data_IF_548431843236
#
_entry.id   IF_548431843236
#
_cell.length_a   1.000
_cell.length_b   1.000
_cell.length_c   1.000
_cell.angle_alpha   90.00
_cell.angle_beta   90.00
_cell.angle_gamma   90.00
#
_symmetry.space_group_name_H-M   'P 1'
#
loop_
_entity.id
_entity.type
_entity.pdbx_description
1 polymer ?
#
# COMPACT_ATOMS: atom_id res chain seq x y z
N UNK A 1 50.98 -32.17 -17.10
CA UNK A 1 49.97 -31.75 -18.21
C UNK A 1 48.62 -32.01 -18.72
N UNK A 2 47.52 -31.16 -18.30
CA UNK A 2 46.81 -31.66 -18.18
C UNK A 2 45.71 -32.07 -17.26
N UNK A 3 44.97 -31.46 -16.39
CA UNK A 3 43.44 -31.51 -15.53
C UNK A 3 43.30 -30.07 -15.41
N UNK A 4 42.63 -29.19 -16.45
CA UNK A 4 42.08 -28.04 -15.95
C UNK A 4 41.45 -27.49 -16.94
N UNK A 5 40.12 -28.41 -17.36
CA UNK A 5 39.33 -28.19 -18.47
C UNK A 5 38.17 -28.06 -18.52
N UNK A 6 37.49 -28.72 -16.99
CA UNK A 6 35.75 -28.83 -16.95
C UNK A 6 35.36 -28.28 -15.49
N UNK A 7 35.32 -26.91 -15.25
CA UNK A 7 34.77 -26.19 -14.54
C UNK A 7 34.08 -24.39 -14.88
N UNK A 8 34.26 -24.76 -16.01
CA UNK A 8 33.86 -22.82 -16.92
C UNK A 8 32.64 -23.05 -17.99
N UNK A 9 32.02 -24.05 -17.65
CA UNK A 9 30.64 -24.13 -18.70
C UNK A 9 29.40 -24.67 -18.71
N UNK A 10 29.03 -24.16 -17.16
CA UNK A 10 27.74 -24.18 -16.51
C UNK A 10 27.39 -22.12 -16.53
N UNK A 11 27.92 -21.66 -16.68
CA UNK A 11 27.45 -20.06 -16.30
C UNK A 11 26.78 -19.40 -17.89
N UNK A 12 27.26 -19.96 -19.18
CA UNK A 12 26.69 -19.42 -20.24
C UNK A 12 25.44 -19.76 -20.21
N UNK A 13 24.57 -21.01 -20.02
CA UNK A 13 23.39 -21.55 -19.90
C UNK A 13 22.02 -20.75 -19.10
N UNK A 14 22.54 -20.85 -17.61
CA UNK A 14 21.41 -19.93 -17.05
C UNK A 14 21.40 -18.07 -17.46
N UNK A 15 22.40 -17.84 -17.89
CA UNK A 15 22.20 -16.30 -18.46
C UNK A 15 21.44 -16.09 -19.60
N UNK A 16 21.49 -17.24 -20.66
CA UNK A 16 21.17 -16.81 -21.83
C UNK A 16 19.44 -17.69 -21.58
N UNK A 17 19.42 -18.17 -20.71
CA UNK A 17 17.68 -18.64 -20.46
C UNK A 17 17.06 -17.43 -19.60
N UNK A 18 17.81 -16.70 -18.76
CA UNK A 18 17.82 -15.78 -17.83
C UNK A 18 17.57 -14.37 -19.30
N UNK A 19 18.38 -14.10 -19.76
CA UNK A 19 18.00 -13.46 -20.88
C UNK A 19 16.86 -13.31 -21.50
N UNK A 20 16.77 -14.68 -22.20
CA UNK A 20 15.20 -15.36 -23.14
C UNK A 20 13.90 -14.90 -22.19
N UNK A 21 13.89 -15.31 -20.74
CA UNK A 21 13.10 -14.78 -20.05
C UNK A 21 12.52 -13.87 -19.70
N UNK A 22 13.71 -12.66 -19.62
CA UNK A 22 13.23 -11.49 -19.73
C UNK A 22 13.10 -10.24 -20.97
N UNK A 23 13.58 -11.63 -21.97
CA UNK A 23 13.10 -10.80 -23.85
C UNK A 23 11.36 -11.32 -23.86
N UNK A 24 11.48 -12.77 -22.96
CA UNK A 24 9.81 -12.73 -23.34
C UNK A 24 9.22 -12.20 -22.70
N UNK A 25 9.35 -11.46 -20.82
CA UNK A 25 8.77 -10.69 -20.43
C UNK A 25 8.66 -9.34 -21.17
N UNK A 26 9.33 -8.83 -21.63
CA UNK A 26 9.75 -7.08 -21.88
C UNK A 26 8.33 -7.21 -23.43
N UNK A 27 8.16 -8.44 -23.88
CA UNK A 27 7.22 -8.68 -24.83
C UNK A 27 5.66 -8.74 -24.72
N UNK A 28 5.90 -9.65 -23.63
CA UNK A 28 4.24 -9.66 -23.22
C UNK A 28 3.56 -8.17 -21.93
N UNK A 29 4.36 -8.03 -21.78
CA UNK A 29 3.98 -6.78 -20.46
C UNK A 29 5.08 -5.89 -20.75
N UNK A 30 4.82 -4.87 -21.99
CA UNK A 30 5.66 -3.92 -22.20
C UNK A 30 6.13 -2.87 -21.12
N UNK A 31 6.52 -1.88 -20.67
CA UNK A 31 6.42 -0.65 -20.00
C UNK A 31 6.38 -0.18 -20.74
N UNK A 32 5.01 0.64 -20.36
CA UNK A 32 4.61 2.24 -21.14
C UNK A 32 5.59 3.64 -20.30
N UNK A 33 5.50 4.48 -21.16
CA UNK A 33 6.24 5.94 -21.05
C UNK A 33 4.92 6.69 -20.35
N UNK A 34 5.37 7.68 -19.39
CA UNK A 34 4.37 8.73 -18.75
C UNK A 34 2.98 9.01 -19.67
N UNK A 35 3.02 8.80 -21.04
CA UNK A 35 1.96 8.69 -22.06
C UNK A 35 0.80 7.81 -22.18
N UNK A 36 1.84 6.16 -21.97
CA UNK A 36 0.95 5.25 -22.60
C UNK A 36 1.41 3.91 -21.39
N UNK A 37 1.66 4.88 -20.39
CA UNK A 37 1.45 3.27 -19.10
C UNK A 37 0.04 3.02 -18.67
N UNK A 38 -0.73 3.69 -18.83
CA UNK A 38 -2.67 3.53 -18.74
C UNK A 38 -2.95 2.60 -19.81
N UNK A 39 -2.50 2.00 -20.88
CA UNK A 39 -2.48 1.30 -22.08
C UNK A 39 -3.17 0.14 -21.37
N UNK A 40 -4.33 -0.70 -21.96
CA UNK A 40 -4.69 -2.18 -20.97
C UNK A 40 -3.50 -3.17 -21.74
N UNK A 41 -2.42 -2.69 -22.68
CA UNK A 41 -1.12 -3.45 -23.18
C UNK A 41 0.02 -3.59 -21.84
N UNK A 42 0.03 -2.04 -21.46
CA UNK A 42 1.17 -1.71 -20.54
C UNK A 42 1.23 -1.78 -19.58
N UNK A 43 0.23 -1.85 -18.63
CA UNK A 43 0.02 -1.55 -17.32
C UNK A 43 0.49 -2.42 -16.45
N UNK A 44 0.62 -3.76 -16.74
CA UNK A 44 1.22 -5.13 -16.38
C UNK A 44 2.47 -4.72 -15.84
N UNK A 45 3.31 -4.14 -16.87
CA UNK A 45 4.38 -3.81 -17.51
C UNK A 45 4.72 -2.56 -16.48
N UNK A 46 4.08 -1.86 -16.52
CA UNK A 46 3.92 -0.04 -15.92
C UNK A 46 4.00 -0.42 -14.66
N UNK A 47 3.54 -1.37 -13.85
CA UNK A 47 2.83 -1.81 -12.55
C UNK A 47 4.53 -2.13 -11.69
N UNK A 48 5.14 -2.55 -12.55
CA UNK A 48 5.69 -3.30 -12.25
C UNK A 48 7.41 -2.53 -12.07
N UNK A 49 7.35 -1.59 -13.00
CA UNK A 49 8.40 -0.59 -13.17
C UNK A 49 8.47 0.94 -13.03
N UNK A 50 7.79 1.31 -12.15
CA UNK A 50 6.79 2.72 -11.77
C UNK A 50 8.28 3.12 -11.98
N UNK A 51 9.54 2.78 -11.22
CA UNK A 51 10.76 3.73 -11.18
C UNK A 51 11.30 4.17 -12.04
N UNK A 52 11.19 3.09 -13.34
CA UNK A 52 11.29 3.96 -14.91
C UNK A 52 10.48 4.64 -15.40
N UNK A 53 9.48 5.07 -14.88
CA UNK A 53 8.58 5.86 -15.47
C UNK A 53 8.35 7.33 -14.97
N UNK A 54 8.40 7.40 -13.22
CA UNK A 54 8.45 8.65 -12.50
C UNK A 54 9.72 8.77 -11.63
N UNK A 55 9.86 9.82 -11.81
CA UNK A 55 11.14 10.20 -10.69
C UNK A 55 10.68 9.56 -8.70
N UNK A 56 11.79 8.73 -8.82
CA UNK A 56 11.61 8.04 -7.61
C UNK A 56 12.47 8.14 -6.61
N UNK A 57 12.43 8.37 -4.71
CA UNK A 57 13.15 8.29 -3.89
C UNK A 57 13.08 6.72 -3.50
N UNK A 58 14.48 6.36 -3.25
CA UNK A 58 14.72 5.07 -2.41
C UNK A 58 14.60 5.20 -1.22
N UNK A 59 13.69 3.67 -0.22
CA UNK A 59 13.49 3.82 0.51
C UNK A 59 14.13 3.05 1.21
N UNK A 60 15.58 3.32 1.55
CA UNK A 60 16.45 1.89 1.95
C UNK A 60 16.04 1.07 2.86
N UNK A 61 16.11 -0.14 2.85
CA UNK A 61 16.24 -1.48 3.60
C UNK A 61 17.63 -1.48 4.30
N UNK A 62 18.84 -0.56 4.55
CA UNK A 62 20.03 -0.49 5.18
C UNK A 62 20.55 -1.67 5.13
N UNK A 63 21.52 -1.82 5.55
CA UNK A 63 22.58 -3.21 5.45
C UNK A 63 22.23 -4.21 7.09
N UNK A 64 21.08 -4.16 7.39
CA UNK A 64 20.66 -4.86 8.75
C UNK A 64 20.27 -6.39 7.87
N UNK A 65 20.27 -7.78 9.15
CA UNK A 65 19.44 -8.95 8.19
C UNK A 65 18.45 -8.54 7.58
N UNK A 66 17.79 -9.30 6.83
CA UNK A 66 16.63 -9.88 6.30
C UNK A 66 15.61 -10.41 7.84
N UNK A 67 14.81 -10.01 7.93
CA UNK A 67 14.24 -10.91 8.53
C UNK A 67 13.30 -11.81 7.98
N UNK A 68 13.68 -13.01 8.06
CA UNK A 68 12.91 -14.25 6.91
C UNK A 68 11.54 -14.17 7.48
N UNK A 69 10.85 -14.59 6.02
CA UNK A 69 9.75 -15.07 6.12
C UNK A 69 9.72 -16.35 5.57
N UNK A 70 9.13 -17.34 7.24
CA UNK A 70 9.27 -19.24 7.08
C UNK A 70 8.68 -19.31 5.67
N UNK A 71 8.88 -20.31 5.23
CA UNK A 71 7.52 -21.35 4.35
C UNK A 71 7.36 -22.63 5.33
N UNK A 72 5.91 -22.26 5.55
CA UNK A 72 5.13 -23.46 6.28
C UNK A 72 4.95 -24.65 5.35
N UNK A 73 3.59 -25.48 5.69
CA UNK A 73 2.97 -25.91 4.49
C UNK A 73 2.60 -25.31 3.68
N UNK A 74 3.09 -25.34 2.59
CA UNK A 74 2.42 -25.03 1.48
C UNK A 74 0.77 -25.37 0.72
N UNK A 75 -0.11 -24.74 0.54
CA UNK A 75 -0.86 -25.07 -0.45
C UNK A 75 -0.74 -25.39 -1.82
N UNK A 76 -0.35 -26.17 -2.31
CA UNK A 76 -0.38 -26.42 -3.99
C UNK A 76 -1.44 -26.29 -4.89
N UNK A 77 -2.39 -26.42 -4.15
CA UNK A 77 -3.46 -26.11 -5.02
C UNK A 77 -5.36 -25.65 -3.48
N UNK A 78 -5.58 -25.10 -4.45
CA UNK A 78 -6.83 -24.49 -3.43
C UNK A 78 -8.33 -23.77 -4.62
N UNK A 79 -9.08 -24.51 -3.69
CA UNK A 79 -10.60 -24.13 -4.46
C UNK A 79 -11.41 -23.32 -3.29
N UNK A 80 -12.10 -22.41 -3.92
CA UNK A 80 -13.09 -21.55 -2.70
C UNK A 80 -13.96 -20.95 -3.52
N UNK A 81 -15.16 -20.86 -2.81
CA UNK A 81 -16.43 -20.70 -3.41
C UNK A 81 -16.87 -18.94 -3.89
N UNK A 82 -16.95 -18.96 -5.17
CA UNK A 82 -17.45 -17.55 -5.62
C UNK A 82 -18.15 -16.93 -4.87
N UNK A 83 -18.42 -15.69 -4.96
CA UNK A 83 -19.77 -14.46 -4.36
C UNK A 83 -20.08 -15.26 -5.74
N UNK A 84 -21.75 -15.18 -5.80
CA UNK A 84 -22.90 -15.13 -6.77
C UNK A 84 -23.08 -17.31 -6.83
N UNK A 85 -22.09 -17.96 -6.28
CA UNK A 85 -22.02 -19.44 -6.37
C UNK A 85 -21.02 -20.03 -7.73
N UNK A 86 -20.43 -21.44 -7.68
CA UNK A 86 -19.44 -21.90 -8.15
C UNK A 86 -18.47 -21.67 -7.59
N UNK A 87 -17.17 -22.67 -7.64
CA UNK A 87 -16.71 -22.55 -7.54
C UNK A 87 -15.24 -22.40 -8.17
N UNK A 88 -13.77 -21.45 -7.77
CA UNK A 88 -12.74 -21.20 -8.46
C UNK A 88 -11.54 -21.77 -7.62
N UNK A 89 -10.47 -21.93 -8.91
CA UNK A 89 -9.04 -22.92 -8.60
C UNK A 89 -8.35 -21.19 -8.16
N UNK A 90 -7.71 -21.04 -7.23
CA UNK A 90 -6.50 -19.68 -7.10
C UNK A 90 -6.26 -19.36 -8.12
N UNK A 91 -5.30 -20.27 -9.11
CA UNK A 91 -4.75 -20.18 -10.50
C UNK A 91 -5.42 -19.69 -11.18
N UNK A 92 -6.97 -20.06 -11.88
CA UNK A 92 -8.05 -19.21 -12.33
C UNK A 92 -8.28 -18.19 -12.33
N UNK A 93 -8.68 -17.62 -10.76
CA UNK A 93 -8.91 -16.94 -10.38
C UNK A 93 -7.81 -15.50 -10.58
N UNK A 94 -6.80 -15.87 -10.31
CA UNK A 94 -5.51 -15.10 -10.07
C UNK A 94 -5.55 -14.22 -12.10
N UNK A 95 -5.30 -15.58 -12.73
CA UNK A 95 -5.48 -14.90 -14.33
C UNK A 95 -6.56 -14.53 -14.61
N UNK A 96 -7.88 -14.45 -14.14
CA UNK A 96 -9.03 -13.42 -14.07
C UNK A 96 -8.97 -12.00 -13.58
N UNK A 97 -8.50 -12.08 -12.82
CA UNK A 97 -8.83 -11.19 -12.41
C UNK A 97 -7.32 -10.34 -12.19
N UNK A 98 -6.49 -10.49 -13.46
CA UNK A 98 -4.92 -10.27 -13.52
C UNK A 98 -3.91 -9.81 -12.06
N UNK A 99 -4.16 -10.83 -11.15
CA UNK A 99 -3.41 -10.70 -9.78
C UNK A 99 -1.78 -10.90 -10.25
N UNK A 100 -1.28 -10.32 -10.05
CA UNK A 100 0.35 -10.62 -10.29
C UNK A 100 1.25 -11.07 -9.29
N UNK A 101 0.87 -11.13 -7.73
CA UNK A 101 1.17 -11.47 -6.85
C UNK A 101 0.10 -11.83 -5.79
N UNK A 102 0.38 -12.76 -5.14
CA UNK A 102 -0.75 -13.47 -3.94
C UNK A 102 0.29 -13.80 -2.94
N UNK A 103 0.14 -13.23 -1.54
CA UNK A 103 0.92 -14.13 -0.41
C UNK A 103 -0.17 -14.25 0.50
N UNK A 104 -0.17 -15.56 1.09
CA UNK A 104 -0.93 -15.74 2.54
C UNK A 104 0.08 -16.45 3.24
N UNK A 105 0.10 -15.43 4.96
CA UNK A 105 0.64 -15.53 5.55
C UNK A 105 -0.09 -16.22 7.13
N UNK A 106 0.54 -17.25 7.41
CA UNK A 106 -0.54 -17.90 8.67
C UNK A 106 0.04 -18.05 9.99
N UNK A 107 0.17 -17.73 11.05
CA UNK A 107 1.06 -17.84 12.36
C UNK A 107 2.39 -17.44 11.94
N UNK A 108 2.30 -16.30 11.37
CA UNK A 108 3.59 -15.63 10.58
C UNK A 108 4.27 -16.13 9.79
N UNK A 109 4.05 -17.65 8.97
CA UNK A 109 4.66 -18.21 8.15
C UNK A 109 4.07 -18.36 6.94
N UNK A 110 4.84 -18.15 5.68
CA UNK A 110 4.16 -18.67 4.56
C UNK A 110 3.42 -19.94 4.36
N UNK A 111 1.97 -19.88 4.05
CA UNK A 111 1.09 -20.89 3.81
C UNK A 111 0.78 -20.76 2.10
N UNK A 112 0.64 -20.17 1.64
CA UNK A 112 0.68 -19.56 -0.20
C UNK A 112 1.52 -18.31 -0.36
N UNK A 113 2.43 -18.74 -1.80
CA UNK A 113 3.12 -17.36 -2.20
C UNK A 113 2.88 -17.36 -3.95
N UNK A 114 2.18 -16.82 -4.65
CA UNK A 114 2.11 -17.04 -6.16
C UNK A 114 2.63 -15.90 -6.39
N UNK A 115 2.75 -15.99 -7.87
CA UNK A 115 2.89 -15.11 -8.80
C UNK A 115 2.70 -14.86 -10.15
N UNK A 116 2.19 -13.91 -10.61
CA UNK A 116 1.28 -14.18 -11.98
C UNK A 116 1.88 -13.01 -12.88
N UNK A 117 1.57 -13.12 -14.59
CA UNK A 117 1.69 -12.19 -15.56
C UNK A 117 3.24 -11.81 -15.66
N UNK A 118 4.56 -12.85 -15.34
CA UNK A 118 5.56 -12.54 -15.63
C UNK A 118 6.23 -11.95 -14.10
N UNK A 119 5.16 -11.82 -12.86
CA UNK A 119 5.98 -11.14 -11.91
C UNK A 119 6.74 -12.81 -11.25
N UNK A 120 7.56 -11.83 -10.40
CA UNK A 120 8.32 -13.32 -9.26
C UNK A 120 8.88 -12.62 -8.01
N UNK A 121 9.83 -13.22 -7.12
CA UNK A 121 9.85 -12.91 -5.36
C UNK A 121 11.00 -11.77 -5.91
N UNK A 122 11.24 -10.92 -7.19
CA UNK A 122 11.93 -9.70 -7.14
C UNK A 122 11.40 -8.62 -7.38
N UNK A 123 10.01 -9.11 -8.12
CA UNK A 123 9.09 -7.93 -8.65
C UNK A 123 8.63 -6.92 -7.63
N UNK A 124 8.87 -5.69 -7.51
CA UNK A 124 8.19 -5.02 -6.94
C UNK A 124 7.00 -4.66 -8.04
N UNK A 125 6.18 -3.71 -6.57
CA UNK A 125 4.61 -3.19 -7.17
C UNK A 125 4.17 -1.86 -6.80
N UNK A 126 3.71 -0.88 -7.44
CA UNK A 126 2.94 0.37 -7.07
C UNK A 126 1.74 0.02 -5.90
N UNK A 127 2.10 0.14 -4.59
CA UNK A 127 1.06 -0.16 -3.71
C UNK A 127 -0.75 1.05 -4.25
N UNK A 128 -0.30 1.86 -5.27
CA UNK A 128 -1.55 2.69 -4.79
C UNK A 128 -1.91 3.18 -3.70
N UNK A 129 -3.00 3.57 -3.42
CA UNK A 129 -3.36 3.94 -1.78
C UNK A 129 -3.16 3.19 -1.03
N UNK A 130 -2.58 1.77 -0.76
CA UNK A 130 -2.02 1.06 0.34
C UNK A 130 -1.06 2.47 1.08
N UNK A 131 -0.53 2.66 0.16
CA UNK A 131 0.80 3.95 0.52
C UNK A 131 0.23 5.05 1.95
N UNK A 132 -1.14 5.03 1.94
CA UNK A 132 -2.24 5.60 2.61
C UNK A 132 -2.25 4.95 4.33
N UNK A 133 -2.13 3.77 3.67
CA UNK A 133 -1.67 2.88 5.52
C UNK A 133 -0.58 2.70 6.16
N UNK A 134 0.58 3.09 5.31
CA UNK A 134 1.84 3.36 5.26
C UNK A 134 2.15 4.22 6.24
N UNK A 135 1.41 5.04 5.25
CA UNK A 135 2.06 6.75 6.12
C UNK A 135 1.08 7.09 7.68
N UNK A 136 -0.33 6.19 7.47
CA UNK A 136 -0.91 6.35 9.30
C UNK A 136 0.08 5.97 9.99
N UNK A 137 1.14 4.49 9.35
CA UNK A 137 1.76 3.73 11.07
C UNK A 137 2.61 4.71 10.82
N UNK A 138 3.21 5.47 9.60
CA UNK A 138 4.53 6.63 10.13
C UNK A 138 3.92 7.45 11.11
N UNK A 139 2.90 7.90 10.83
CA UNK A 139 2.06 9.21 12.06
C UNK A 139 2.13 8.37 13.37
N UNK A 140 1.88 6.66 13.68
CA UNK A 140 2.02 6.23 14.35
C UNK A 140 3.19 6.37 15.25
N UNK A 141 4.13 5.93 14.17
CA UNK A 141 5.86 5.90 14.46
C UNK A 141 6.61 7.21 15.36
N UNK A 142 6.14 8.24 14.35
CA UNK A 142 6.49 9.50 15.22
C UNK A 142 5.66 10.23 16.38
N UNK A 143 4.78 9.79 16.79
CA UNK A 143 3.87 9.29 17.87
C UNK A 143 4.84 8.57 18.80
N UNK A 144 5.34 7.41 19.00
CA UNK A 144 5.49 6.23 19.34
C UNK A 144 7.33 7.02 19.66
N UNK A 145 7.68 7.50 18.81
CA UNK A 145 8.63 8.48 18.82
C UNK A 145 8.66 9.48 19.72
N UNK A 146 7.87 10.11 19.88
CA UNK A 146 7.55 11.18 20.85
C UNK A 146 7.11 12.68 20.03
N UNK A 147 7.66 13.09 18.80
CA UNK A 147 7.54 13.69 17.77
C UNK A 147 5.91 14.30 17.32
N UNK A 148 5.22 13.51 17.52
CA UNK A 148 3.83 13.88 18.09
C UNK A 148 3.30 13.63 19.04
N UNK A 149 2.63 14.60 19.95
CA UNK A 149 2.21 14.43 20.99
C UNK A 149 0.65 13.61 21.48
N UNK A 150 -0.28 13.96 20.51
CA UNK A 150 -1.67 13.35 20.48
C UNK A 150 -2.22 13.49 18.61
N UNK A 151 -2.72 12.17 18.36
CA UNK A 151 -3.46 12.72 17.12
C UNK A 151 -4.48 13.90 17.49
N UNK A 152 -5.16 13.82 18.77
CA UNK A 152 -6.06 15.08 18.89
C UNK A 152 -5.52 16.48 18.68
N UNK A 153 -4.42 16.86 18.32
CA UNK A 153 -3.19 17.83 18.55
C UNK A 153 -3.87 18.39 16.87
N UNK A 154 -4.16 19.93 16.88
CA UNK A 154 -4.52 20.44 15.86
C UNK A 154 -3.48 19.90 14.58
N UNK A 155 -3.12 19.59 13.34
CA UNK A 155 -2.29 19.41 12.38
C UNK A 155 -1.45 20.72 12.17
N UNK A 156 -1.89 22.00 11.95
CA UNK A 156 -1.07 23.27 12.00
C UNK A 156 -0.28 23.33 12.93
N UNK A 157 -0.44 22.91 13.83
CA UNK A 157 1.19 22.67 15.08
C UNK A 157 1.71 22.84 14.47
N UNK A 158 2.03 21.10 14.24
CA UNK A 158 3.23 20.69 13.32
C UNK A 158 3.63 21.16 12.27
N UNK A 159 2.55 21.49 11.39
CA UNK A 159 3.00 22.07 9.97
C UNK A 159 2.19 23.87 10.12
N UNK A 160 2.96 24.26 10.36
CA UNK A 160 2.62 25.78 10.35
C UNK A 160 2.15 26.37 9.12
N UNK A 161 2.63 25.88 8.03
CA UNK A 161 2.25 26.56 6.36
C UNK A 161 0.61 26.31 6.15
N UNK A 162 0.05 24.96 7.05
CA UNK A 162 -1.47 24.75 7.02
C UNK A 162 -2.42 25.44 7.75
N UNK A 163 -1.80 26.86 8.58
CA UNK A 163 -2.42 27.47 9.60
C UNK A 163 -3.60 28.57 8.92
N UNK A 164 -2.66 28.87 7.40
CA UNK A 164 -3.82 29.48 7.00
C UNK A 164 -4.84 28.91 5.39
N UNK A 165 -4.80 27.50 5.72
CA UNK A 165 -5.57 26.68 4.80
C UNK A 165 -6.76 25.85 5.59
N UNK A 166 -7.56 25.35 4.75
CA UNK A 166 -8.72 24.43 5.10
C UNK A 166 -8.53 23.77 6.23
N UNK A 167 -6.94 23.07 6.25
CA UNK A 167 -6.30 22.49 7.48
C UNK A 167 -6.36 23.17 9.11
N UNK A 168 -6.42 24.58 9.06
CA UNK A 168 -5.94 25.34 10.22
C UNK A 168 -7.08 24.61 10.80
N UNK A 169 -6.49 24.39 12.35
CA UNK A 169 -7.29 23.97 13.72
C UNK A 169 -7.62 22.14 13.36
N UNK A 170 -7.54 21.63 12.42
CA UNK A 170 -8.11 20.10 11.94
C UNK A 170 -7.10 19.41 12.70
N UNK A 171 -8.00 18.60 13.67
CA UNK A 171 -7.00 17.69 13.97
C UNK A 171 -6.64 16.32 13.26
N UNK A 172 -5.30 15.59 14.08
CA UNK A 172 -4.70 14.89 13.16
C UNK A 172 -5.91 13.29 12.70
N UNK A 173 -6.27 13.49 13.81
CA UNK A 173 -7.52 12.29 14.07
C UNK A 173 -8.42 12.37 13.40
N UNK A 174 -8.90 13.87 12.92
CA UNK A 174 -9.81 14.20 11.78
C UNK A 174 -8.97 13.53 10.46
N UNK A 175 -8.02 13.84 9.94
CA UNK A 175 -7.13 14.39 8.93
C UNK A 175 -7.24 12.43 8.20
N UNK A 176 -6.48 11.74 9.63
CA UNK A 176 -6.15 10.36 9.47
C UNK A 176 -7.47 9.31 9.27
N UNK A 177 -8.54 10.15 9.52
CA UNK A 177 -9.95 9.99 9.55
C UNK A 177 -10.83 9.89 7.98
N UNK A 178 -10.18 10.84 7.12
CA UNK A 178 -10.70 11.31 6.36
C UNK A 178 -11.97 12.46 6.13
N UNK A 179 -11.86 13.21 7.51
CA UNK A 179 -12.52 13.71 7.80
C UNK A 179 -12.17 15.22 8.36
N UNK A 180 -11.51 15.46 7.33
CA UNK A 180 -10.97 17.01 7.77
C UNK A 180 -12.10 18.39 7.83
N UNK A 181 -12.97 17.78 6.32
CA UNK A 181 -13.92 19.06 6.29
C UNK A 181 -13.23 19.84 4.79
N UNK A 182 -12.12 19.52 4.79
CA UNK A 182 -11.75 20.06 3.56
C UNK A 182 -12.34 19.88 1.84
N UNK A 183 -12.56 20.86 1.06
CA UNK A 183 -13.24 20.39 0.02
C UNK A 183 -12.59 19.78 -1.15
N UNK A 184 -13.18 18.55 -1.37
CA UNK A 184 -12.12 17.87 -2.45
C UNK A 184 -12.54 16.71 -3.18
N UNK A 185 -12.41 16.87 -4.60
CA UNK A 185 -13.02 15.63 -5.22
C UNK A 185 -12.22 14.59 -5.89
N UNK A 186 -12.30 13.26 -5.35
CA UNK A 186 -11.75 12.11 -5.56
C UNK A 186 -11.94 11.65 -7.12
N UNK A 187 -13.03 12.02 -7.44
CA UNK A 187 -13.69 10.91 -9.08
C UNK A 187 -12.51 10.90 -9.47
N UNK A 188 -11.77 9.78 -10.17
CA UNK A 188 -10.49 9.27 -10.91
C UNK A 188 -11.06 9.26 -12.52
N UNK A 189 -12.62 9.08 -12.69
CA UNK A 189 -13.31 9.34 -13.90
C UNK A 189 -13.60 10.80 -14.62
N UNK A 190 -12.97 11.30 -13.65
CA UNK A 190 -13.08 12.88 -14.02
C UNK A 190 -11.82 13.93 -14.14
N UNK A 191 -11.39 14.10 -15.26
CA UNK A 191 -9.85 14.76 -15.94
C UNK A 191 -10.16 15.98 -14.90
N UNK A 192 -11.31 16.69 -14.51
CA UNK A 192 -11.08 18.23 -14.00
C UNK A 192 -10.93 18.12 -11.96
N UNK A 193 -11.23 16.71 -11.86
CA UNK A 193 -10.99 16.34 -9.88
C UNK A 193 -9.79 16.92 -9.45
N UNK A 194 -9.96 16.88 -8.66
CA UNK A 194 -8.79 17.37 -7.40
C UNK A 194 -7.53 16.53 -7.96
N UNK A 195 -7.96 15.05 -7.32
CA UNK A 195 -7.25 14.24 -7.52
C UNK A 195 -6.41 14.03 -8.62
N UNK A 196 -7.01 13.81 -10.37
CA UNK A 196 -6.64 14.25 -11.23
C UNK A 196 -5.49 15.00 -11.89
N UNK A 197 -5.86 16.64 -11.02
CA UNK A 197 -5.12 17.77 -11.60
C UNK A 197 -3.99 17.69 -10.33
N UNK A 198 -4.11 16.70 -9.20
CA UNK A 198 -2.80 16.43 -8.76
C UNK A 198 -2.04 15.82 -9.46
N UNK A 199 -2.65 14.29 -9.62
CA UNK A 199 -1.76 13.63 -10.61
C UNK A 199 -1.22 14.31 -11.88
N UNK A 200 -2.08 14.79 -12.19
CA UNK A 200 -1.14 15.73 -14.08
C UNK A 200 -0.17 16.57 -13.37
N UNK A 201 -0.26 17.23 -12.53
CA UNK A 201 0.60 19.10 -12.47
C UNK A 201 1.46 18.41 -11.53
N UNK A 202 1.37 17.47 -10.28
CA UNK A 202 2.47 17.29 -9.85
C UNK A 202 3.01 15.56 -10.19
N UNK A 203 1.99 14.82 -10.33
CA UNK A 203 2.76 13.61 -10.21
C UNK A 203 3.40 13.65 -11.93
N UNK A 204 2.91 13.35 -13.32
CA UNK A 204 3.52 13.77 -14.43
C UNK A 204 4.12 14.44 -15.23
N UNK A 205 3.88 16.36 -14.81
CA UNK A 205 4.29 17.44 -15.39
C UNK A 205 5.06 18.17 -14.46
N UNK A 206 5.69 17.24 -12.84
CA UNK A 206 6.39 18.02 -12.02
C UNK A 206 6.37 19.88 -12.02
N UNK A 207 5.42 20.37 -12.63
CA UNK A 207 4.98 21.61 -12.92
C UNK A 207 4.47 22.19 -11.59
N UNK A 208 4.01 22.16 -10.16
CA UNK A 208 3.12 21.75 -9.64
C UNK A 208 3.65 20.98 -7.86
N UNK A 209 4.13 21.51 -6.50
CA UNK A 209 4.25 21.03 -5.50
C UNK A 209 3.23 20.39 -4.82
N UNK A 210 3.50 19.16 -4.68
CA UNK A 210 2.17 18.30 -3.96
C UNK A 210 1.60 18.58 -3.44
N UNK A 211 2.14 19.56 -2.11
CA UNK A 211 2.08 20.17 -0.64
C UNK A 211 1.26 21.76 -1.42
N UNK A 212 1.73 22.34 -2.27
CA UNK A 212 0.94 23.23 -2.50
C UNK A 212 -0.40 23.63 -2.85
N UNK A 213 -0.97 22.50 -3.12
CA UNK A 213 -2.52 21.85 -3.49
C UNK A 213 -3.21 22.33 -1.84
N UNK A 214 -2.85 21.77 -0.81
CA UNK A 214 -3.49 22.13 0.08
C UNK A 214 -3.79 23.47 0.46
N UNK A 215 -3.01 24.20 0.18
CA UNK A 215 -2.91 25.68 0.52
C UNK A 215 -4.20 26.19 -0.41
N UNK A 216 -4.86 25.95 -1.14
CA UNK A 216 -5.72 25.82 -2.27
C UNK A 216 -6.94 25.43 -1.92
N UNK A 217 -7.55 24.65 -1.18
CA UNK A 217 -8.73 23.87 -0.71
C UNK A 217 -9.35 25.18 0.25
N UNK A 218 -10.46 24.84 -0.07
CA UNK A 218 -12.21 25.40 0.96
C UNK A 218 -12.18 24.52 1.76
N UNK A 219 -13.10 25.12 3.22
CA UNK A 219 -13.59 23.95 4.20
C UNK A 219 -14.98 24.12 3.70
N UNK A 220 -15.27 22.75 2.85
CA UNK A 220 -16.61 22.31 3.02
C UNK A 220 -17.61 22.31 4.48
N UNK A 221 -16.52 20.88 5.44
CA UNK A 221 -17.68 20.82 6.47
C UNK A 221 -16.74 21.01 8.06
N UNK A 222 -17.19 20.85 8.69
CA UNK A 222 -16.55 20.69 10.52
C UNK A 222 -15.52 19.09 10.17
N UNK A 223 -14.70 19.18 11.36
CA UNK A 223 -13.47 18.47 11.23
C UNK A 223 -14.89 16.88 11.87
N UNK A 224 -14.27 16.01 11.34
CA UNK A 224 -15.42 14.96 12.27
C UNK A 224 -16.68 14.91 11.17
N UNK A 225 -17.50 15.58 10.56
CA UNK A 225 -19.06 16.08 10.27
C UNK A 225 -19.33 15.52 9.12
N UNK A 226 -18.36 15.13 8.23
CA UNK A 226 -18.45 14.27 6.78
C UNK A 226 -17.12 13.54 6.52
N UNK A 227 -17.45 12.38 6.08
CA UNK A 227 -16.26 11.18 5.82
C UNK A 227 -16.05 11.14 4.20
N UNK A 228 -14.65 11.81 3.49
CA UNK A 228 -14.88 12.28 2.31
C UNK A 228 -13.25 11.76 1.71
N UNK A 229 -13.13 10.46 1.28
CA UNK A 229 -11.89 9.60 0.96
C UNK A 229 -11.43 10.77 -0.19
N UNK A 230 -10.18 11.19 0.40
CA UNK A 230 -9.18 11.95 -0.24
C UNK A 230 -8.21 11.82 -0.35
N UNK A 231 -6.91 12.04 -1.23
CA UNK A 231 -5.31 12.01 -1.02
C UNK A 231 -4.99 12.77 -0.58
N UNK A 232 -5.80 14.45 -0.45
CA UNK A 232 -5.10 15.79 0.12
C UNK A 232 -5.26 15.31 1.78
N UNK A 233 -5.90 14.39 2.21
CA UNK A 233 -6.01 14.38 3.66
C UNK A 233 -4.37 13.74 3.59
N UNK A 234 -4.18 12.44 3.12
CA UNK A 234 -2.81 11.60 3.49
C UNK A 234 -1.58 12.65 3.05
N UNK A 235 -1.87 13.44 2.01
CA UNK A 235 -0.74 14.66 1.57
C UNK A 235 -0.40 15.22 2.61
N UNK A 236 -1.35 16.05 3.83
CA UNK A 236 -1.11 16.83 4.96
C UNK A 236 -0.26 15.84 5.89
N UNK A 237 -0.51 14.55 5.78
CA UNK A 237 0.00 13.79 6.59
C UNK A 237 1.43 13.74 6.33
N UNK A 238 1.43 12.86 5.23
CA UNK A 238 2.95 12.90 4.71
C UNK A 238 3.79 14.43 4.83
N UNK A 239 3.33 15.52 4.90
CA UNK A 239 3.60 16.36 5.17
C UNK A 239 3.92 16.84 6.87
N UNK A 240 3.69 16.25 7.51
CA UNK A 240 3.05 16.27 8.96
C UNK A 240 4.61 15.46 9.48
N UNK A 241 4.70 14.31 8.96
CA UNK A 241 5.62 13.30 9.16
C UNK A 241 6.76 13.69 8.78
N UNK A 242 6.90 14.85 7.61
CA UNK A 242 8.52 15.06 7.07
C UNK A 242 8.97 16.73 8.00
N UNK A 243 7.91 17.16 8.39
CA UNK A 243 7.93 18.00 9.40
C UNK A 243 8.55 17.96 10.58
N UNK A 244 7.77 16.80 11.12
CA UNK A 244 8.36 16.62 12.64
C UNK A 244 9.13 15.55 12.85
N UNK A 245 9.81 15.19 11.69
CA UNK A 245 10.95 14.28 11.27
C UNK A 245 12.25 15.06 11.50
N UNK A 246 12.39 16.01 10.45
CA UNK A 246 13.11 16.59 9.85
C UNK A 246 13.57 16.42 8.64
N UNK A 247 13.06 14.79 8.06
CA UNK A 247 13.72 13.55 6.98
C UNK A 247 12.81 13.65 6.09
N UNK A 248 12.63 13.67 4.62
CA UNK A 248 12.17 13.08 3.77
C UNK A 248 11.41 11.87 3.96
N UNK A 249 9.72 11.91 3.71
CA UNK A 249 8.82 10.80 3.73
C UNK A 249 9.68 9.49 3.87
N UNK A 250 10.24 9.77 2.63
CA UNK A 250 11.08 8.02 2.05
C UNK A 250 12.15 8.03 3.58
N UNK A 251 13.42 9.05 3.23
CA UNK A 251 14.10 8.51 4.44
C UNK A 251 13.43 8.13 6.21
N UNK A 252 12.37 8.53 6.55
CA UNK A 252 12.04 8.42 8.10
C UNK A 252 11.13 7.24 7.92
N UNK A 253 10.49 6.97 6.67
CA UNK A 253 10.12 5.32 5.88
C UNK A 253 11.10 4.14 6.14
N UNK A 254 11.96 4.49 5.89
CA UNK A 254 13.71 4.04 6.07
C UNK A 254 13.66 3.54 7.06
N UNK A 255 14.51 4.57 7.96
CA UNK A 255 14.73 4.21 9.60
C UNK A 255 13.59 4.51 10.31
N UNK A 256 12.20 4.65 10.29
CA UNK A 256 11.48 4.34 11.53
C UNK A 256 10.53 2.95 10.90
N UNK A 257 10.72 2.06 9.79
CA UNK A 257 9.68 1.35 9.65
C UNK A 257 10.45 0.28 8.86
N UNK A 258 11.19 0.89 7.81
CA UNK A 258 11.82 -0.50 6.58
C UNK A 258 12.83 -1.32 7.08
N UNK A 259 13.92 -0.15 7.80
CA UNK A 259 15.37 -0.73 8.37
C UNK A 259 14.78 -1.67 9.88
N UNK A 260 13.81 -1.32 10.65
CA UNK A 260 13.28 -2.13 11.38
C UNK A 260 12.71 -3.64 11.36
N UNK A 261 11.37 -3.19 10.35
CA UNK A 261 11.11 -4.84 9.99
C UNK A 261 11.60 -5.57 8.73
N UNK A 262 13.54 -5.13 8.86
CA UNK A 262 14.33 -6.11 8.26
C UNK A 262 14.20 -6.78 7.19
N UNK A 263 13.56 -5.54 6.41
CA UNK A 263 12.67 -5.51 4.75
C UNK A 263 13.47 -6.34 3.78
N UNK A 264 12.76 -6.80 2.62
CA UNK A 264 13.95 -8.08 2.18
C UNK A 264 15.03 -6.85 0.44
N UNK A 265 14.26 -5.56 0.21
CA UNK A 265 14.51 -5.26 -0.75
C UNK A 265 14.20 -3.87 -0.46
N UNK A 266 15.32 -2.65 -0.88
CA UNK A 266 15.21 -1.45 -0.77
C UNK A 266 13.44 -1.16 -1.59
N UNK A 267 12.54 -0.26 -1.32
CA UNK A 267 11.34 0.27 -2.06
C UNK A 267 11.42 1.20 -2.56
N UNK A 268 10.55 2.31 -3.14
CA UNK A 268 10.76 3.36 -3.81
C UNK A 268 9.95 4.03 -3.62
N UNK A 269 9.18 5.15 -3.40
CA UNK A 269 8.41 6.37 -3.41
C UNK A 269 8.67 7.57 -4.74
N UNK A 270 7.48 7.59 -5.44
CA UNK A 270 7.03 8.47 -6.51
C UNK A 270 7.40 9.87 -5.83
N UNK A 271 7.93 11.00 -6.05
CA UNK A 271 8.49 12.14 -5.36
C UNK A 271 7.60 13.09 -7.34
N UNK A 272 7.04 14.48 -6.77
CA UNK A 272 6.31 15.28 -7.69
C UNK A 272 7.83 16.14 -8.57
N UNK A 273 8.83 15.79 -8.42
CA UNK A 273 9.84 16.76 -8.94
C UNK A 273 11.18 15.71 -9.07
N UNK A 274 12.65 16.47 -9.69
CA UNK A 274 13.51 16.31 -9.37
C UNK A 274 14.14 16.88 -8.22
N UNK A 275 14.95 16.36 -7.45
CA UNK A 275 16.15 16.87 -6.92
C UNK A 275 15.86 17.03 -5.51
N UNK A 276 16.74 18.11 -4.48
CA UNK A 276 16.35 17.49 -2.50
C UNK A 276 15.24 18.04 -2.49
N UNK A 277 14.83 19.04 -2.86
CA UNK A 277 13.39 19.51 -2.99
C UNK A 277 11.90 18.90 -3.53
N UNK A 278 11.78 18.18 -4.06
CA UNK A 278 11.07 16.88 -4.44
C UNK A 278 10.23 16.48 -3.57
N UNK A 279 9.30 16.43 -3.07
CA UNK A 279 7.78 15.72 -1.90
C UNK A 279 7.26 14.60 -2.53
N UNK A 280 7.16 13.40 -1.50
CA UNK A 280 6.91 11.82 -1.83
C UNK A 280 5.34 12.27 -2.41
N UNK A 281 4.76 11.79 -3.61
CA UNK A 281 3.52 11.78 -3.68
C UNK A 281 2.42 10.85 -2.62
N UNK A 282 2.82 11.13 -1.30
CA UNK A 282 2.13 10.45 -0.39
C UNK A 282 0.95 9.46 -0.11
N UNK A 283 0.03 9.84 -0.91
CA UNK A 283 -1.39 8.92 -0.96
C UNK A 283 -1.38 7.76 -2.32
N UNK A 284 0.10 7.63 -2.92
CA UNK A 284 0.41 6.62 -3.77
C UNK A 284 1.78 6.22 -4.05
N UNK A 285 1.98 5.57 -4.70
CA UNK A 285 3.23 6.01 -5.60
C UNK A 285 4.50 5.00 -4.94
N UNK A 286 3.99 4.24 -3.59
CA UNK A 286 5.42 3.70 -2.90
C UNK A 286 5.23 2.08 -3.86
N UNK A 287 6.79 1.94 -4.38
CA UNK A 287 6.38 0.56 -4.93
C UNK A 287 7.85 -0.44 -3.93
N UNK A 288 7.18 -1.73 -3.62
CA UNK A 288 7.77 -2.42 -2.76
C UNK A 288 7.81 -3.86 -3.14
N UNK A 289 8.50 -4.79 -2.56
CA UNK A 289 8.20 -6.55 -3.09
C UNK A 289 7.11 -7.05 -2.32
N UNK A 290 6.51 -8.31 -2.96
CA UNK A 290 5.28 -8.88 -1.93
C UNK A 290 5.50 -9.11 -0.88
N UNK A 291 6.62 -9.52 -0.15
CA UNK A 291 6.54 -10.05 0.75
C UNK A 291 7.47 -9.02 1.78
N UNK A 292 7.56 -7.80 1.77
CA UNK A 292 7.51 -6.29 2.04
C UNK A 292 6.27 -5.76 2.53
N UNK A 293 5.39 -6.22 1.65
CA UNK A 293 3.98 -5.89 1.87
C UNK A 293 3.74 -6.82 3.15
N UNK A 294 3.96 -8.02 2.79
CA UNK A 294 3.86 -8.81 4.01
C UNK A 294 4.21 -8.69 4.94
N UNK A 295 5.44 -8.23 4.99
CA UNK A 295 6.39 -8.17 6.52
C UNK A 295 5.38 -6.83 7.82
N UNK A 296 5.11 -5.83 6.37
CA UNK A 296 4.02 -4.10 7.05
C UNK A 296 2.87 -5.00 7.54
N UNK A 297 1.92 -5.93 6.58
CA UNK A 297 0.47 -6.87 7.42
C UNK A 297 0.98 -7.47 8.46
N UNK A 298 2.06 -8.10 8.96
CA UNK A 298 2.66 -8.97 10.00
C UNK A 298 2.66 -7.69 11.48
N UNK A 299 3.24 -6.81 10.93
CA UNK A 299 3.57 -5.41 12.13
C UNK A 299 1.85 -5.10 12.34
N UNK A 300 1.18 -4.88 11.95
CA UNK A 300 -0.30 -4.54 12.22
C UNK A 300 -1.01 -5.96 12.62
N UNK A 301 -0.79 -7.17 12.05
CA UNK A 301 -1.18 -8.09 12.99
C UNK A 301 -1.08 -8.59 14.52
N UNK A 302 0.35 -7.53 14.33
CA UNK A 302 0.97 -7.70 15.72
C UNK A 302 1.04 -6.25 16.70
N UNK A 303 0.37 -5.68 16.49
CA UNK A 303 0.04 -4.42 17.41
C UNK A 303 0.78 -3.86 17.21
N UNK A 304 1.67 -3.69 16.17
CA UNK A 304 3.14 -2.89 16.09
C UNK A 304 4.31 -3.21 16.71
N UNK A 305 4.24 -4.42 17.03
CA UNK A 305 5.22 -5.55 17.68
C UNK A 305 6.14 -6.11 16.93
N UNK A 306 7.05 -5.96 16.77
CA UNK A 306 7.64 -6.61 15.92
C UNK A 306 8.98 -7.37 16.49
N UNK A 307 9.45 -8.70 16.28
CA UNK A 307 10.71 -9.63 16.87
C UNK A 307 10.84 -8.90 18.52
N UNK A 308 9.75 -8.40 19.41
CA UNK A 308 9.64 -8.53 20.61
C UNK A 308 9.77 -7.03 21.00
N UNK A 309 9.82 -5.83 19.82
CA UNK A 309 10.20 -4.41 19.87
C UNK A 309 9.05 -4.22 19.54
N UNK A 310 8.56 -3.38 20.24
CA UNK A 310 7.00 -2.28 20.07
C UNK A 310 7.50 -1.26 18.91
N UNK A 311 7.29 -1.04 18.16
CA UNK A 311 7.15 -0.25 17.32
C UNK A 311 6.20 0.72 17.05
N UNK A 312 4.95 0.54 17.31
CA UNK A 312 3.93 1.87 17.17
C UNK A 312 3.32 2.05 18.72
N UNK A 313 2.91 3.15 19.05
CA UNK A 313 1.79 3.03 20.46
C UNK A 313 1.33 2.11 20.85
N UNK A 314 1.20 1.46 22.00
CA UNK A 314 0.20 0.09 22.11
C UNK A 314 -1.42 0.53 22.08
N UNK A 315 -1.74 -0.77 21.46
CA UNK A 315 -3.33 -0.40 21.18
C UNK A 315 -3.31 0.22 19.83
N UNK A 316 -2.09 1.13 19.15
CA UNK A 316 -2.58 2.05 18.16
C UNK A 316 -2.95 0.86 16.82
N UNK A 317 -2.95 -0.09 16.61
CA UNK A 317 -3.69 -0.77 15.39
C UNK A 317 -4.97 -0.92 15.99
N UNK A 318 -5.55 -1.20 16.98
CA UNK A 318 -6.50 -1.22 17.59
C UNK A 318 -7.43 0.47 17.55
N UNK A 319 -6.52 1.20 17.59
CA UNK A 319 -7.07 2.88 17.64
C UNK A 319 -7.24 3.16 15.76
N UNK A 320 -6.15 2.67 15.28
CA UNK A 320 -6.28 2.54 14.06
C UNK A 320 -7.28 2.04 12.98
N UNK A 321 -8.11 1.10 13.62
CA UNK A 321 -9.04 -0.24 12.46
C UNK A 321 -10.41 -0.38 13.14
N UNK A 322 -10.37 0.02 14.47
CA UNK A 322 -12.04 0.29 15.01
C UNK A 322 -12.50 1.40 14.75
N UNK A 323 -13.64 1.44 14.38
CA UNK A 323 -14.31 2.99 13.76
C UNK A 323 -14.75 3.27 14.93
N UNK A 324 -14.35 4.71 15.42
CA UNK A 324 -14.58 5.59 16.75
C UNK A 324 -15.43 6.53 16.60
N UNK A 325 -16.18 7.06 15.12
CA UNK A 325 -16.69 7.90 15.07
C UNK A 325 -18.14 7.34 14.25
N UNK A 326 -19.87 8.21 14.03
CA UNK A 326 -20.93 7.93 13.05
C UNK A 326 -19.91 7.75 11.61
N UNK A 327 -19.65 8.96 11.07
CA UNK A 327 -19.43 8.89 9.97
C UNK A 327 -18.39 7.57 9.19
N UNK A 328 -17.05 7.46 10.45
CA UNK A 328 -16.44 6.38 9.48
C UNK A 328 -16.65 5.12 9.89
N UNK A 329 -18.06 4.55 10.66
CA UNK A 329 -18.97 3.25 11.18
C UNK A 329 -19.13 2.26 9.51
N UNK A 330 -18.91 1.08 9.84
CA UNK A 330 -19.32 0.11 8.64
C UNK A 330 -20.48 0.74 7.98
N UNK A 331 -20.79 0.09 7.20
CA UNK A 331 -22.68 0.70 6.08
C UNK A 331 -22.47 2.50 6.46
N UNK A 332 -22.13 3.37 6.37
CA UNK A 332 -21.57 4.84 6.55
C UNK A 332 -21.07 5.90 6.10
N UNK A 333 -20.30 5.23 5.28
CA UNK A 333 -19.19 5.45 4.30
C UNK A 333 -20.11 6.56 3.11
N UNK A 334 -20.66 5.15 2.56
CA UNK A 334 -21.29 6.11 1.29
C UNK A 334 -22.72 5.09 1.16
N UNK A 335 -23.68 5.39 0.48
CA UNK A 335 -24.79 4.60 0.31
C UNK A 335 -25.23 2.76 -0.37
N UNK A 336 -24.78 1.92 0.50
CA UNK A 336 -24.71 0.76 -0.18
C UNK A 336 -23.35 0.24 -0.07
N UNK A 337 -22.26 1.07 0.15
CA UNK A 337 -20.93 0.11 0.55
C UNK A 337 -20.95 -0.06 2.29
N UNK A 338 -20.37 -1.64 2.54
CA UNK A 338 -20.73 -2.24 3.79
C UNK A 338 -19.55 -1.70 4.68
N UNK A 339 -18.19 -1.43 4.10
CA UNK A 339 -17.47 -1.07 4.49
C UNK A 339 -17.13 -0.07 5.37
N UNK A 340 -16.33 0.04 7.05
CA UNK A 340 -16.08 1.21 7.68
C UNK A 340 -14.85 1.49 7.23
N UNK A 341 -14.50 2.69 7.84
CA UNK A 341 -12.61 3.25 7.52
C UNK A 341 -12.12 3.63 9.22
N UNK A 342 -10.82 3.34 9.19
CA UNK A 342 -10.81 4.36 10.67
C UNK A 342 -8.98 4.72 9.84
N UNK A 343 -8.51 5.71 10.48
CA UNK A 343 -6.60 5.81 10.30
C UNK A 343 -6.12 5.46 9.25
N UNK A 344 -6.72 5.65 7.89
CA UNK A 344 -6.12 5.45 6.87
C UNK A 344 -6.29 3.61 6.57
N UNK A 345 -6.62 3.11 6.87
CA UNK A 345 -7.54 1.90 6.99
C UNK A 345 -8.91 1.15 6.13
N UNK A 346 -9.27 0.48 5.79
CA UNK A 346 -10.71 -0.03 5.49
C UNK A 346 -11.09 -1.13 6.65
N UNK A 347 -12.35 -0.80 7.34
CA UNK A 347 -12.68 -1.75 8.04
C UNK A 347 -13.64 -2.70 7.61
N UNK A 348 -13.52 -4.02 8.03
CA UNK A 348 -14.40 -4.93 7.58
C UNK A 348 -15.62 -5.13 8.56
N UNK A 349 -16.82 -5.08 7.55
CA UNK A 349 -17.97 -5.52 9.08
C UNK A 349 -18.17 -7.58 9.42
N UNK A 350 -17.26 -7.70 8.50
CA UNK A 350 -17.38 -9.23 9.36
C UNK A 350 -16.02 -9.53 10.15
N UNK A 351 -15.73 -10.59 10.65
CA UNK A 351 -14.70 -10.80 11.63
C UNK A 351 -14.32 -9.94 12.74
N UNK A 352 -13.86 -10.13 13.73
CA UNK A 352 -13.51 -9.12 15.32
C UNK A 352 -12.06 -8.80 14.54
N UNK A 353 -12.46 -7.50 14.13
CA UNK A 353 -11.12 -6.84 14.10
C UNK A 353 -10.53 -6.73 12.75
N UNK A 354 -10.94 -7.37 11.73
CA UNK A 354 -10.65 -7.38 10.69
C UNK A 354 -10.61 -5.99 9.73
N UNK A 355 -9.50 -6.29 9.09
CA UNK A 355 -9.27 -4.99 8.42
C UNK A 355 -8.08 -4.78 6.70
N UNK A 356 -8.04 -3.93 6.43
CA UNK A 356 -7.27 -4.19 5.09
C UNK A 356 -7.03 -2.92 4.70
N UNK A 357 -5.54 -2.36 4.13
CA UNK A 357 -5.31 -1.52 3.04
C UNK A 357 -5.90 -1.95 1.58
N UNK A 358 -6.43 -0.89 1.18
CA UNK A 358 -6.81 -1.27 -0.26
C UNK A 358 -5.97 -0.09 -1.19
N UNK A 359 -5.90 -0.52 -2.57
CA UNK A 359 -5.23 0.58 -3.48
C UNK A 359 -6.25 -0.29 -4.77
N UNK A 360 -6.49 1.03 -5.48
CA UNK A 360 -7.12 0.87 -7.27
C UNK A 360 -6.23 -0.47 -8.09
N UNK A 361 -7.16 -0.69 -8.88
CA UNK A 361 -6.26 -1.67 -9.63
C UNK A 361 -6.17 -2.88 -8.90
N UNK A 362 -6.76 -3.36 -7.43
CA UNK A 362 -6.79 -4.46 -6.69
C UNK A 362 -5.10 -4.58 -5.97
N UNK A 363 -5.03 -3.81 -5.59
CA UNK A 363 -4.03 -3.74 -4.24
C UNK A 363 -4.36 -3.71 -2.87
N UNK A 364 -3.83 -5.11 -2.41
CA UNK A 364 -4.17 -5.36 -0.78
C UNK A 364 -3.45 -5.70 -0.07
N UNK A 365 -3.85 -5.13 1.28
CA UNK A 365 -3.19 -5.50 2.26
C UNK A 365 -4.30 -5.90 3.45
N UNK A 366 -4.67 -7.20 3.48
CA UNK A 366 -5.74 -8.00 4.49
C UNK A 366 -5.50 -8.51 5.23
N UNK A 367 -6.12 -8.02 6.92
CA UNK A 367 -5.24 -8.13 8.18
C UNK A 367 -6.62 -9.16 8.94
N UNK A 368 -6.50 -10.37 8.56
CA UNK A 368 -7.44 -11.17 10.37
C UNK A 368 -6.74 -11.27 11.85
N UNK A 369 -6.76 -10.49 12.43
CA UNK A 369 -5.69 -10.75 13.38
C UNK A 369 -6.43 -11.58 14.74
N UNK A 370 -7.84 -12.09 14.50
CA UNK A 370 -7.81 -13.54 14.83
C UNK A 370 -7.88 -14.74 14.62
N UNK A 371 -7.39 -15.16 13.25
CA UNK A 371 -7.02 -16.13 12.91
C UNK A 371 -5.75 -15.63 12.62
N UNK A 372 -4.58 -14.93 13.04
CA UNK A 372 -3.34 -14.50 12.84
C UNK A 372 -3.15 -14.57 11.11
N UNK A 373 -3.72 -14.25 10.39
CA UNK A 373 -3.89 -14.29 8.95
C UNK A 373 -3.69 -13.42 8.48
N UNK A 374 -2.50 -12.81 7.51
CA UNK A 374 -2.30 -11.66 6.41
C UNK A 374 -2.45 -11.97 5.04
N UNK A 375 -3.27 -11.61 4.32
CA UNK A 375 -3.10 -11.75 2.42
C UNK A 375 -2.80 -10.65 1.93
N UNK A 376 -1.61 -10.74 1.27
CA UNK A 376 -1.99 -9.42 0.37
C UNK A 376 -1.58 -10.21 -1.39
N UNK A 377 -2.41 -8.90 -1.90
CA UNK A 377 -2.48 -9.04 -3.34
C UNK A 377 -2.17 -7.84 -4.05
N UNK A 378 -1.27 -8.09 -5.18
CA UNK A 378 -0.55 -7.17 -6.06
C UNK A 378 -1.91 -7.56 -7.91
N UNK A 379 -2.36 -7.04 -8.31
CA UNK A 379 -3.04 -6.88 -9.58
C UNK A 379 -3.16 -5.52 -10.23
N UNK A 380 -3.55 -5.85 -10.97
CA UNK A 380 -4.00 -4.93 -12.48
C UNK A 380 -5.95 -5.14 -13.12
N UNK A 381 -6.62 -5.37 -12.32
CA UNK A 381 -7.71 -5.00 -12.56
C UNK A 381 -8.25 -4.28 -14.16
N UNK A 382 -8.89 -4.92 -14.45
CA UNK A 382 -9.45 -4.25 -16.15
C UNK A 382 -9.66 -2.60 -16.04
N UNK A 383 -10.37 -2.39 -15.02
CA UNK A 383 -11.25 -1.03 -14.26
C UNK A 383 -10.30 -0.40 -12.93
N UNK A 384 -10.55 0.77 -12.84
CA UNK A 384 -10.09 1.12 -11.38
C UNK A 384 -10.43 0.50 -10.32
N UNK A 385 -11.72 0.42 -10.53
CA UNK A 385 -11.95 -0.40 -8.77
C UNK A 385 -13.43 -1.64 -9.81
N UNK A 386 -13.31 -2.88 -9.37
CA UNK A 386 -14.28 -3.78 -9.70
C UNK A 386 -14.66 -4.52 -8.23
N UNK A 387 -15.79 -4.12 -8.24
CA UNK A 387 -16.79 -4.85 -6.84
C UNK A 387 -16.77 -6.17 -6.82
N UNK A 388 -16.90 -7.25 -7.99
CA UNK A 388 -16.41 -8.52 -8.01
C UNK A 388 -15.29 -8.90 -7.69
N UNK A 389 -14.18 -8.38 -7.96
CA UNK A 389 -12.63 -8.80 -7.57
C UNK A 389 -12.69 -8.69 -6.42
N UNK A 390 -13.33 -7.69 -5.92
CA UNK A 390 -13.08 -7.28 -4.26
C UNK A 390 -13.53 -8.08 -3.82
N UNK A 391 -15.31 -8.70 -3.82
CA UNK A 391 -15.66 -9.32 -3.15
C UNK A 391 -15.18 -10.97 -3.34
N UNK A 392 -14.73 -11.30 -4.58
CA UNK A 392 -13.76 -12.31 -4.46
C UNK A 392 -12.46 -12.90 -3.68
N UNK A 393 -11.61 -11.28 -3.65
CA UNK A 393 -10.51 -11.39 -2.79
C UNK A 393 -10.99 -11.60 -1.46
N UNK A 394 -12.36 -11.39 -1.24
CA UNK A 394 -12.45 -11.46 0.40
C UNK A 394 -13.54 -12.98 0.92
N UNK A 395 -14.04 -13.24 -0.59
CA UNK A 395 -14.38 -14.70 -0.44
C UNK A 395 -13.15 -15.56 -0.34
N UNK A 396 -11.67 -15.51 -0.95
CA UNK A 396 -10.96 -15.83 -0.87
C UNK A 396 -10.53 -15.75 0.80
N UNK A 397 -10.19 -14.94 1.63
CA UNK A 397 -9.64 -14.69 2.48
C UNK A 397 -10.85 -15.21 3.70
N UNK A 398 -11.52 -14.90 3.65
CA UNK A 398 -12.76 -15.55 4.50
C UNK A 398 -12.37 -17.72 4.55
N UNK A 399 -12.25 -18.13 3.29
CA UNK A 399 -12.41 -19.53 3.27
C UNK A 399 -10.88 -19.79 3.42
N UNK A 400 -9.69 -18.95 3.50
CA UNK A 400 -8.55 -19.21 4.23
C UNK A 400 -8.29 -19.16 5.10
N UNK A 401 -8.99 -18.55 5.81
CA UNK A 401 -8.96 -18.53 7.55
C UNK A 401 -10.15 -19.29 8.26
N UNK A 402 -11.18 -19.66 7.31
CA UNK A 402 -12.28 -20.99 8.39
C UNK A 402 -11.23 -22.39 7.81
N UNK A 403 -10.28 -22.50 6.53
CA UNK A 403 -9.66 -23.92 6.27
C UNK A 403 -8.62 -23.86 7.67
N UNK A 404 -7.42 -22.71 7.47
CA UNK A 404 -6.58 -22.35 8.48
C UNK A 404 -6.65 -22.42 10.23
N UNK A 405 -7.70 -22.25 10.65
CA UNK A 405 -8.26 -22.12 12.02
C UNK A 405 -8.77 -23.54 12.30
N UNK A 406 -8.65 -24.61 11.43
CA UNK A 406 -9.50 -25.45 11.38
C UNK A 406 -8.07 -26.71 11.43
N UNK A 407 -6.82 -26.50 11.33
CA UNK A 407 -5.71 -27.47 11.19
C UNK A 407 -4.61 -27.33 12.40
#
# INVERSE_FOLDING_TARGET
METDFMRLMIMPMLLVLALSAQADDAVLYPVGDKWTMWWPQNMIGSYRHWDEIFPVRAIERGDGPVSELIQGEVFLHYDFDLPGGGKATVGDWMEENRVTGLLVLYNGVIRMERYGHGADETSAFISQSVAKSIVSTLVGRAIHGGLIDSVKDPIDHYVPALADSAYAGVPIEAVLQMSSGVDYDEDYDNEWSDVSQMWILAGEQHSKLINSFLLEYDREARPYEVYNYKGADTIALGWLVAEVSGMTLSDYASMALWQPLGMEANASWMVDGLGEGATEISFTGLSARLRDYGRFGLLMAQDGIWEGERLLPEGWVRQATVPSKPQVMAGRLYSGYPLGYQYQWWTLPWGDGVFTAQGVNGQFVYVDPQSDLVVVQTAVWHDWWDDDAEEEFYALCRSLAAVLTHQ
#
